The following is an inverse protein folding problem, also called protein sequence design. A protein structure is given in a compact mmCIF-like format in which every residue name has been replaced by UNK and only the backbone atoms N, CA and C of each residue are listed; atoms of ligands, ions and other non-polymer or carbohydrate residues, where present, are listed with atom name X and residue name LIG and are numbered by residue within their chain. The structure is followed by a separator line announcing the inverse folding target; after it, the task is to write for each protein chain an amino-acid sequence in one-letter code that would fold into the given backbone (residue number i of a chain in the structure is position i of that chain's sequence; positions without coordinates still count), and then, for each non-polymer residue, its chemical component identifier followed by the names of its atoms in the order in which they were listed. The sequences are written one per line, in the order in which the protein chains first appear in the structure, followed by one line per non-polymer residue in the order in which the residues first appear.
data_IF_581482755402
#
_entry.id   IF_581482755402
#
_cell.length_a   1.000
_cell.length_b   1.000
_cell.length_c   1.000
_cell.angle_alpha   90.00
_cell.angle_beta   90.00
_cell.angle_gamma   90.00
#
_symmetry.space_group_name_H-M   'P 1'
#
loop_
_entity.id
_entity.type
_entity.pdbx_description
1 polymer ?
#
# COMPACT_ATOMS: atom_id res chain seq x y z
N UNK A 1 -7.94 37.62 60.68
CA UNK A 1 -6.92 37.75 59.92
C UNK A 1 -6.61 36.77 59.12
N UNK A 2 -6.62 36.99 57.92
CA UNK A 2 -7.06 37.66 56.86
C UNK A 2 -6.92 36.86 55.27
N UNK A 3 -7.79 37.60 54.79
CA UNK A 3 -8.43 36.86 53.38
C UNK A 3 -7.33 36.42 51.60
N UNK A 4 -7.57 35.76 51.23
CA UNK A 4 -7.65 35.97 49.77
C UNK A 4 -7.53 34.52 49.14
N UNK A 5 -8.72 34.18 47.99
CA UNK A 5 -8.65 34.34 46.91
C UNK A 5 -7.85 34.50 45.96
N UNK A 6 -7.75 33.38 44.68
CA UNK A 6 -8.00 33.63 43.49
C UNK A 6 -7.41 32.16 42.85
N UNK A 7 -8.22 30.90 41.88
CA UNK A 7 -8.93 31.63 40.64
C UNK A 7 -8.21 31.98 39.12
N UNK A 8 -7.98 31.03 38.56
CA UNK A 8 -7.38 31.55 37.08
C UNK A 8 -7.77 30.30 36.14
N UNK A 9 -8.91 30.38 35.53
CA UNK A 9 -9.19 29.59 34.26
C UNK A 9 -8.53 30.02 33.30
N UNK A 10 -7.78 28.84 32.26
CA UNK A 10 -7.37 28.73 31.34
C UNK A 10 -8.45 28.49 30.09
N UNK A 11 -8.60 29.90 29.53
CA UNK A 11 -9.55 29.85 28.68
C UNK A 11 -8.71 29.14 26.92
N UNK A 12 -9.49 28.18 26.28
CA UNK A 12 -8.95 27.94 24.97
C UNK A 12 -8.66 28.96 24.23
N UNK A 13 -7.76 28.98 23.28
CA UNK A 13 -7.52 29.75 22.30
C UNK A 13 -7.46 28.88 20.76
N UNK A 14 -8.39 28.66 20.02
CA UNK A 14 -8.55 28.06 18.87
C UNK A 14 -7.32 28.41 17.32
N UNK A 15 -6.55 27.96 17.39
CA UNK A 15 -6.28 28.59 15.99
C UNK A 15 -6.89 28.46 14.90
N UNK A 16 -6.34 29.19 13.66
CA UNK A 16 -7.97 29.27 12.30
C UNK A 16 -7.24 28.24 11.70
N UNK A 17 -8.12 27.57 10.94
CA UNK A 17 -8.01 26.50 9.60
C UNK A 17 -7.76 27.55 8.24
N UNK A 18 -7.10 27.17 7.40
CA UNK A 18 -6.63 27.96 6.36
C UNK A 18 -7.55 26.72 5.07
N UNK A 19 -7.91 27.39 4.27
CA UNK A 19 -9.32 26.85 3.62
C UNK A 19 -8.10 27.12 2.51
N UNK A 20 -8.30 26.01 1.71
CA UNK A 20 -8.12 25.49 0.34
C UNK A 20 -9.05 25.61 -0.81
N UNK A 21 -8.51 26.60 -1.91
CA UNK A 21 -9.65 26.51 -2.86
C UNK A 21 -9.73 24.99 -3.80
N UNK A 22 -11.04 24.90 -4.32
CA UNK A 22 -11.39 23.98 -5.28
C UNK A 22 -10.93 24.59 -6.68
N UNK A 23 -10.44 23.74 -7.23
CA UNK A 23 -10.00 23.85 -8.93
C UNK A 23 -10.78 22.33 -9.88
N UNK A 24 -12.03 22.70 -9.98
CA UNK A 24 -12.87 22.26 -11.07
C UNK A 24 -12.25 22.18 -12.53
N UNK A 25 -12.37 20.73 -12.93
CA UNK A 25 -12.21 20.74 -14.09
C UNK A 25 -11.91 21.63 -15.50
N UNK A 26 -11.18 20.72 -16.62
CA UNK A 26 -11.70 20.79 -17.84
C UNK A 26 -10.50 20.55 -19.09
N UNK A 27 -10.85 19.35 -19.74
CA UNK A 27 -10.15 19.10 -21.19
C UNK A 27 -10.48 20.16 -22.24
N UNK A 28 -9.93 20.76 -22.70
CA UNK A 28 -10.32 21.12 -23.98
C UNK A 28 -9.17 20.99 -24.99
N UNK A 29 -8.81 19.87 -26.72
CA UNK A 29 -7.64 19.90 -27.47
C UNK A 29 -8.12 21.54 -28.62
N UNK A 30 -7.39 21.38 -29.05
CA UNK A 30 -7.24 22.10 -30.51
C UNK A 30 -5.77 22.36 -30.99
N UNK A 31 -6.03 21.95 -31.93
CA UNK A 31 -4.25 22.34 -33.08
C UNK A 31 -5.04 23.73 -33.58
N UNK A 32 -3.80 24.38 -33.89
CA UNK A 32 -3.92 24.93 -35.06
C UNK A 32 -2.28 25.28 -35.57
N UNK A 33 -2.09 25.52 -37.04
CA UNK A 33 -0.92 25.39 -37.36
C UNK A 33 -0.39 26.95 -37.83
N UNK A 34 0.60 27.20 -38.19
CA UNK A 34 1.31 28.42 -39.42
C UNK A 34 2.35 29.54 -38.00
N UNK A 35 3.57 29.30 -38.91
CA UNK A 35 4.37 30.81 -38.82
C UNK A 35 5.61 30.05 -39.78
N UNK A 36 5.80 30.20 -41.26
CA UNK A 36 6.38 30.84 -41.84
C UNK A 36 7.86 31.57 -42.17
N UNK A 37 8.71 31.49 -42.76
CA UNK A 37 9.57 32.16 -43.31
C UNK A 37 11.67 32.04 -42.72
N UNK A 38 11.82 31.62 -43.26
CA UNK A 38 12.56 32.98 -44.25
C UNK A 38 13.51 32.42 -45.35
N UNK A 39 13.87 33.24 -46.00
CA UNK A 39 15.00 33.15 -47.15
C UNK A 39 15.94 31.97 -47.88
N UNK A 40 15.98 32.34 -49.18
CA UNK A 40 16.90 32.82 -50.43
C UNK A 40 17.95 31.37 -50.43
N UNK A 41 18.87 31.79 -51.49
CA UNK A 41 18.35 31.96 -52.87
C UNK A 41 19.71 31.63 -53.88
N UNK A 42 19.35 31.35 -55.90
CA UNK A 42 19.97 31.13 -56.55
C UNK A 42 21.13 30.50 -56.37
N UNK A 43 21.08 29.60 -57.40
CA UNK A 43 21.55 29.85 -58.98
C UNK A 43 21.89 28.69 -60.04
N UNK A 44 21.31 29.39 -60.85
CA UNK A 44 21.56 29.16 -62.66
C UNK A 44 21.83 27.49 -62.86
N UNK A 45 21.60 27.44 -64.46
CA UNK A 45 20.97 27.26 -65.34
C UNK A 45 21.41 26.35 -66.87
N UNK A 46 20.70 26.27 -67.66
CA UNK A 46 21.46 25.93 -68.77
C UNK A 46 22.02 24.16 -69.11
N UNK A 47 21.99 23.54 -70.48
CA UNK A 47 21.48 23.93 -71.66
C UNK A 47 21.62 22.66 -72.58
N UNK A 48 19.88 22.91 -73.30
CA UNK A 48 20.77 22.75 -74.78
C UNK A 48 21.06 21.27 -75.64
N UNK A 49 20.37 20.48 -76.29
CA UNK A 49 20.82 19.81 -77.27
C UNK A 49 21.36 19.95 -78.46
N UNK A 50 22.24 18.80 -79.43
CA UNK A 50 22.11 18.59 -80.72
C UNK A 50 22.74 17.54 -81.22
N UNK A 51 22.49 17.24 -82.35
CA UNK A 51 22.93 16.39 -82.93
C UNK A 51 24.05 16.06 -83.60
N UNK A 52 24.63 15.27 -84.54
CA UNK A 52 25.66 14.94 -85.03
C UNK A 52 26.82 13.58 -85.72
N UNK A 53 25.96 13.29 -86.70
CA UNK A 53 26.40 12.62 -87.83
C UNK A 53 27.61 11.46 -87.53
N UNK A 54 27.36 10.19 -87.83
CA UNK A 54 28.25 9.24 -88.17
C UNK A 54 29.37 9.22 -88.83
N UNK A 55 30.48 9.49 -87.91
CA UNK A 55 31.86 8.64 -88.50
C UNK A 55 32.40 7.35 -88.38
N UNK A 56 32.44 6.29 -88.92
CA UNK A 56 32.65 4.85 -89.50
C UNK A 56 34.31 4.77 -89.45
N UNK A 57 35.01 5.38 -88.34
CA UNK A 57 36.37 4.58 -88.36
C UNK A 57 36.77 3.14 -87.94
N UNK A 58 37.40 2.74 -88.54
CA UNK A 58 37.38 1.13 -87.95
C UNK A 58 39.07 1.55 -87.47
N UNK A 59 38.82 0.90 -85.90
CA UNK A 59 39.54 1.11 -85.22
C UNK A 59 40.48 -0.32 -85.15
N UNK A 60 41.94 0.12 -85.14
CA UNK A 60 42.46 -1.35 -85.34
C UNK A 60 42.30 -2.26 -83.77
N UNK A 61 43.11 -3.82 -84.36
CA UNK A 61 42.98 -4.79 -83.46
C UNK A 61 43.30 -4.09 -82.21
N UNK A 62 44.52 -3.95 -81.92
CA UNK A 62 45.23 -3.37 -80.74
C UNK A 62 43.88 -2.50 -80.04
N UNK A 63 43.26 -1.50 -80.18
CA UNK A 63 42.58 -0.47 -79.97
C UNK A 63 41.39 -0.94 -78.69
N UNK A 64 40.99 -2.03 -79.55
CA UNK A 64 39.97 -2.85 -79.47
C UNK A 64 40.37 -4.00 -78.02
N UNK A 65 41.23 -4.28 -77.96
CA UNK A 65 42.06 -5.24 -76.76
C UNK A 65 42.27 -4.35 -75.57
N UNK A 66 43.01 -3.39 -76.18
CA UNK A 66 43.07 -2.34 -75.00
C UNK A 66 41.68 -1.86 -74.45
N UNK A 67 41.01 -1.17 -75.26
CA UNK A 67 39.46 -1.23 -74.23
C UNK A 67 38.80 -2.75 -73.51
N UNK A 68 38.70 -3.65 -74.32
CA UNK A 68 38.58 -5.00 -73.77
C UNK A 68 39.39 -5.35 -72.21
N UNK A 69 40.30 -4.66 -71.87
CA UNK A 69 42.08 -4.82 -70.74
C UNK A 69 40.72 -3.77 -70.03
N UNK A 70 40.51 -2.24 -70.60
CA UNK A 70 40.18 -1.71 -69.32
C UNK A 70 38.51 -1.82 -69.47
N UNK A 71 37.71 -2.28 -69.49
CA UNK A 71 36.49 -2.93 -69.36
C UNK A 71 36.47 -3.40 -68.31
N UNK A 72 37.50 -4.77 -68.49
CA UNK A 72 37.96 -6.10 -67.62
C UNK A 72 38.62 -5.56 -66.08
N UNK A 73 39.42 -4.56 -66.06
CA UNK A 73 39.94 -3.78 -65.06
C UNK A 73 39.04 -2.87 -64.47
N UNK A 74 37.75 -2.17 -64.43
CA UNK A 74 36.97 -1.32 -64.07
C UNK A 74 35.62 -2.18 -63.48
N UNK A 75 35.54 -3.62 -64.36
CA UNK A 75 33.98 -4.64 -63.61
C UNK A 75 35.18 -5.55 -62.63
N UNK A 76 36.38 -5.19 -62.18
CA UNK A 76 37.10 -5.89 -61.34
C UNK A 76 37.47 -5.00 -60.28
N UNK A 77 37.53 -3.50 -60.26
CA UNK A 77 37.36 -2.39 -59.28
C UNK A 77 35.70 -2.02 -58.94
N UNK A 78 35.14 -2.53 -59.76
CA UNK A 78 33.88 -2.48 -59.40
C UNK A 78 33.47 -3.32 -58.23
N UNK A 79 33.97 -4.96 -58.49
CA UNK A 79 33.57 -5.73 -57.63
C UNK A 79 34.33 -5.90 -56.12
N UNK A 80 35.18 -5.59 -56.37
CA UNK A 80 36.06 -5.09 -55.22
C UNK A 80 35.58 -4.07 -54.40
N UNK A 81 35.21 -3.17 -54.86
CA UNK A 81 34.16 -2.08 -54.04
C UNK A 81 33.43 -2.33 -53.23
N UNK A 82 32.59 -3.18 -54.19
CA UNK A 82 31.38 -3.57 -53.60
C UNK A 82 31.33 -5.12 -52.59
N UNK A 83 32.45 -5.74 -52.53
CA UNK A 83 33.30 -6.52 -51.62
C UNK A 83 33.41 -6.29 -50.31
N UNK A 84 34.04 -4.77 -50.55
CA UNK A 84 34.89 -3.96 -49.39
C UNK A 84 33.54 -2.97 -48.48
N UNK A 85 32.75 -2.54 -49.42
CA UNK A 85 31.51 -1.96 -48.66
C UNK A 85 30.89 -3.39 -47.78
N UNK A 86 30.25 -4.32 -48.48
CA UNK A 86 30.13 -5.44 -48.09
C UNK A 86 30.57 -5.75 -46.55
N UNK A 87 31.67 -5.93 -46.83
CA UNK A 87 32.55 -6.11 -45.16
C UNK A 87 32.43 -4.77 -44.59
N UNK A 88 32.90 -3.56 -44.51
CA UNK A 88 32.30 -2.37 -44.10
C UNK A 88 31.09 -2.57 -43.13
N UNK A 89 30.09 -3.11 -43.51
CA UNK A 89 28.16 -2.78 -43.16
C UNK A 89 28.50 -3.90 -42.32
N UNK A 90 28.81 -5.18 -42.38
CA UNK A 90 28.81 -6.48 -41.50
C UNK A 90 29.93 -5.81 -40.43
N UNK A 91 30.72 -5.06 -40.58
CA UNK A 91 31.71 -5.04 -39.37
C UNK A 91 30.97 -3.82 -38.66
N UNK A 92 29.97 -3.11 -38.97
CA UNK A 92 29.38 -1.79 -38.42
C UNK A 92 28.24 -2.63 -37.49
N UNK A 93 27.50 -3.37 -38.35
CA UNK A 93 26.43 -4.44 -37.68
C UNK A 93 26.60 -4.76 -36.49
N UNK A 94 27.81 -5.88 -36.45
CA UNK A 94 28.61 -6.34 -36.12
C UNK A 94 28.77 -5.92 -34.28
N UNK A 95 29.25 -4.21 -34.58
CA UNK A 95 29.52 -3.13 -33.76
C UNK A 95 28.21 -2.60 -33.05
N UNK A 96 26.75 -1.89 -33.79
CA UNK A 96 26.11 -2.36 -33.10
C UNK A 96 25.66 -3.40 -32.33
N UNK A 97 25.57 -4.35 -32.32
CA UNK A 97 25.62 -5.68 -31.99
C UNK A 97 25.99 -5.76 -30.37
N UNK A 98 27.38 -5.54 -30.59
CA UNK A 98 28.42 -5.39 -29.18
C UNK A 98 27.92 -3.93 -28.30
N UNK A 99 27.78 -2.91 -28.97
CA UNK A 99 27.02 -2.05 -28.14
C UNK A 99 25.48 -1.83 -27.45
N UNK A 100 24.99 -2.45 -28.36
CA UNK A 100 23.42 -3.45 -28.02
C UNK A 100 23.44 -4.04 -26.75
N UNK A 101 24.72 -4.76 -26.87
CA UNK A 101 24.98 -5.44 -25.59
C UNK A 101 25.89 -5.05 -24.40
N UNK A 102 25.35 -3.77 -24.34
CA UNK A 102 25.47 -2.83 -23.16
C UNK A 102 25.35 -4.09 -21.88
N UNK A 103 25.70 -3.93 -20.51
CA UNK A 103 25.81 -5.10 -19.47
C UNK A 103 24.31 -4.31 -19.27
N UNK A 104 22.92 -4.98 -19.70
CA UNK A 104 21.94 -5.04 -19.19
C UNK A 104 21.84 -5.58 -17.87
N UNK A 105 21.78 -4.82 -17.09
CA UNK A 105 20.98 -5.29 -15.53
C UNK A 105 19.60 -5.21 -15.89
N UNK A 106 18.99 -6.48 -16.26
CA UNK A 106 17.58 -7.30 -16.16
C UNK A 106 17.40 -6.46 -15.11
N UNK A 107 16.76 -5.55 -14.64
CA UNK A 107 16.05 -4.97 -13.50
C UNK A 107 14.65 -5.80 -13.85
N UNK A 108 14.51 -7.36 -13.19
CA UNK A 108 13.45 -8.14 -12.73
C UNK A 108 12.11 -6.64 -12.41
N UNK A 109 11.40 -6.61 -13.27
CA UNK A 109 10.14 -5.38 -13.14
C UNK A 109 9.23 -6.83 -12.20
N UNK A 110 9.68 -6.16 -10.80
CA UNK A 110 8.55 -7.17 -9.80
C UNK A 110 7.19 -6.94 -10.55
N UNK A 111 6.53 -7.80 -10.61
CA UNK A 111 5.15 -7.31 -10.39
C UNK A 111 4.43 -5.96 -9.61
N UNK A 112 3.53 -5.11 -9.77
CA UNK A 112 3.35 -4.15 -8.89
C UNK A 112 2.63 -4.77 -7.97
N UNK A 113 3.19 -3.95 -6.67
CA UNK A 113 2.62 -4.65 -5.36
C UNK A 113 1.30 -4.59 -5.13
N UNK A 114 0.09 -5.38 -4.71
CA UNK A 114 -1.12 -5.17 -4.22
C UNK A 114 -0.86 -4.07 -3.32
N UNK A 115 -1.70 -2.83 -2.98
CA UNK A 115 -1.80 -1.92 -2.31
C UNK A 115 -3.09 -1.82 -1.58
N UNK A 116 -3.90 -2.55 -1.86
CA UNK A 116 -5.18 -3.04 -0.88
C UNK A 116 -4.39 -3.85 0.07
N UNK A 117 -5.12 -3.37 1.51
CA UNK A 117 -4.98 -4.93 2.54
C UNK A 117 -5.50 -5.74 2.51
N UNK A 118 -5.68 -6.89 3.40
CA UNK A 118 -6.12 -7.73 2.91
C UNK A 118 -7.50 -7.98 3.25
N UNK A 119 -8.11 -8.87 2.69
CA UNK A 119 -9.51 -8.68 2.97
C UNK A 119 -10.09 -9.03 4.14
N UNK A 120 -10.82 -7.96 4.62
CA UNK A 120 -11.64 -7.73 5.31
C UNK A 120 -11.07 -7.57 6.80
N UNK A 121 -9.94 -6.81 6.47
CA UNK A 121 -8.71 -6.01 7.16
C UNK A 121 -9.41 -3.91 7.23
N UNK A 122 -8.74 -3.11 7.92
CA UNK A 122 -8.75 -1.75 7.73
C UNK A 122 -7.31 -1.34 8.01
N UNK A 123 -7.23 -0.34 6.69
CA UNK A 123 -5.93 0.69 7.14
C UNK A 123 -6.93 1.72 8.01
N UNK A 124 -6.26 2.86 8.59
CA UNK A 124 -6.46 4.27 9.65
C UNK A 124 -5.65 4.99 8.93
N UNK A 125 -6.13 5.96 7.82
CA UNK A 125 -6.03 7.20 7.67
C UNK A 125 -5.76 7.91 9.12
N UNK A 126 -4.73 9.12 8.97
CA UNK A 126 -4.79 10.07 9.91
C UNK A 126 -6.40 10.77 10.16
N UNK A 127 -7.65 10.60 9.56
CA UNK A 127 -8.72 11.05 9.61
C UNK A 127 -9.29 9.94 10.57
N UNK A 128 -9.37 9.02 9.65
CA UNK A 128 -10.07 7.35 10.78
C UNK A 128 -9.25 7.16 12.55
N UNK A 129 -8.15 7.55 12.11
CA UNK A 129 -7.12 7.40 13.44
C UNK A 129 -7.24 8.45 14.37
N UNK A 130 -8.26 9.61 14.17
CA UNK A 130 -8.03 10.72 14.94
C UNK A 130 -9.41 10.28 15.71
N UNK A 131 -10.33 9.46 15.00
CA UNK A 131 -12.29 9.15 15.37
C UNK A 131 -11.59 8.07 16.57
N UNK A 132 -10.69 7.22 15.90
CA UNK A 132 -10.23 5.81 16.79
C UNK A 132 -9.75 6.34 17.72
N UNK A 133 -8.53 6.88 18.14
CA UNK A 133 -7.77 7.60 18.94
C UNK A 133 -9.24 8.61 20.18
N UNK A 134 -10.12 9.21 19.88
CA UNK A 134 -11.38 9.96 20.34
C UNK A 134 -11.86 8.64 21.56
N UNK A 135 -12.19 8.08 20.84
CA UNK A 135 -13.54 6.94 21.22
C UNK A 135 -12.49 6.04 21.95
N UNK A 136 -10.79 5.52 22.14
CA UNK A 136 -10.24 4.64 22.86
C UNK A 136 -10.03 5.70 24.46
N UNK A 137 -10.17 6.85 23.79
CA UNK A 137 -9.70 7.85 24.97
C UNK A 137 -11.20 7.93 26.22
N UNK A 138 -12.08 7.44 25.66
CA UNK A 138 -13.30 7.16 26.06
C UNK A 138 -13.10 6.31 26.54
N UNK A 139 -12.94 5.22 26.48
CA UNK A 139 -12.81 3.82 26.74
C UNK A 139 -12.02 4.15 28.25
N UNK A 140 -10.52 4.27 28.12
CA UNK A 140 -9.86 4.29 29.03
C UNK A 140 -9.75 5.48 30.32
N UNK A 141 -11.00 6.53 29.67
CA UNK A 141 -11.61 7.38 30.61
C UNK A 141 -12.33 6.81 31.65
N UNK A 142 -13.75 6.28 30.67
CA UNK A 142 -14.41 5.39 31.65
C UNK A 142 -13.84 4.07 32.82
N UNK A 143 -12.79 3.67 32.17
CA UNK A 143 -12.22 2.39 32.81
C UNK A 143 -11.38 2.85 34.01
N UNK A 144 -10.62 4.05 34.22
CA UNK A 144 -10.07 4.62 34.67
C UNK A 144 -10.88 5.12 36.07
N UNK A 145 -12.40 5.99 35.57
CA UNK A 145 -12.77 6.42 36.11
C UNK A 145 -13.88 5.65 37.54
N UNK A 146 -13.70 4.07 36.72
CA UNK A 146 -13.98 2.86 37.66
C UNK A 146 -13.02 2.22 38.55
N UNK A 147 -11.83 2.80 38.44
CA UNK A 147 -10.61 1.96 39.42
C UNK A 147 -9.95 0.54 38.02
N UNK A 148 -10.24 0.30 37.65
CA UNK A 148 -9.90 -0.57 36.02
C UNK A 148 -8.33 -0.27 35.92
N UNK A 149 -7.29 -1.10 35.72
CA UNK A 149 -6.04 -1.31 35.63
C UNK A 149 -5.68 -1.85 34.19
N UNK A 150 -4.85 -1.00 33.41
CA UNK A 150 -4.40 -1.29 31.88
C UNK A 150 -4.08 -2.58 31.91
N UNK A 151 -4.22 -3.88 30.91
CA UNK A 151 -3.14 -4.89 31.10
C UNK A 151 -3.27 -4.74 29.06
N UNK A 152 -2.29 -5.86 28.91
CA UNK A 152 -2.03 -5.91 27.39
C UNK A 152 -1.09 -7.60 27.33
N UNK A 153 -1.60 -8.22 26.18
CA UNK A 153 -0.80 -9.40 26.03
C UNK A 153 -0.46 -9.33 24.97
N UNK A 154 0.53 -10.75 23.96
CA UNK A 154 0.71 -10.71 22.76
C UNK A 154 -0.51 -11.15 22.03
N UNK A 155 -0.73 -10.56 20.52
CA UNK A 155 -1.41 -11.22 19.68
C UNK A 155 -2.23 -12.47 18.89
N UNK A 156 -0.99 -13.16 18.97
CA UNK A 156 -0.41 -14.32 18.82
C UNK A 156 0.00 -15.47 20.10
N UNK A 157 -1.37 -15.97 20.30
CA UNK A 157 -1.71 -17.11 21.23
C UNK A 157 -1.85 -18.39 20.79
N UNK A 158 -1.33 -19.91 21.96
CA UNK A 158 -1.45 -21.13 21.49
C UNK A 158 -2.97 -21.50 21.20
N UNK A 159 -3.10 -22.28 19.88
CA UNK A 159 -4.59 -22.27 19.69
C UNK A 159 -5.18 -23.31 20.93
N UNK A 160 -4.66 -24.02 21.56
CA UNK A 160 -5.22 -25.03 22.42
C UNK A 160 -5.92 -24.17 23.46
N UNK A 161 -5.46 -22.82 23.91
CA UNK A 161 -6.06 -21.73 24.77
C UNK A 161 -7.41 -21.94 24.59
N UNK A 162 -7.74 -21.78 23.05
CA UNK A 162 -9.03 -21.33 22.87
C UNK A 162 -10.36 -22.74 22.63
N UNK A 163 -9.60 -23.50 21.76
CA UNK A 163 -10.07 -25.08 21.92
C UNK A 163 -10.79 -25.36 23.30
N UNK A 164 -10.47 -25.10 24.59
CA UNK A 164 -10.90 -25.21 25.71
C UNK A 164 -12.20 -24.82 25.96
N UNK A 165 -12.58 -23.48 25.56
CA UNK A 165 -13.51 -22.54 26.16
C UNK A 165 -14.77 -22.48 25.43
N UNK A 166 -14.56 -23.00 24.19
CA UNK A 166 -15.28 -22.22 23.15
C UNK A 166 -15.93 -23.46 22.20
N UNK A 167 -15.76 -24.42 22.47
CA UNK A 167 -16.38 -25.81 21.56
C UNK A 167 -15.77 -26.00 20.17
N UNK A 168 -15.36 -27.39 19.72
CA UNK A 168 -14.77 -27.37 18.52
C UNK A 168 -15.54 -26.53 16.97
N UNK A 169 -16.49 -25.87 17.30
CA UNK A 169 -16.98 -24.68 16.40
C UNK A 169 -16.31 -23.46 16.25
N UNK A 170 -15.98 -23.17 16.93
CA UNK A 170 -15.14 -21.60 17.23
C UNK A 170 -13.80 -21.86 16.29
N UNK A 171 -13.49 -23.37 16.73
CA UNK A 171 -11.65 -23.28 16.05
C UNK A 171 -11.99 -23.25 14.38
N UNK A 172 -12.78 -23.26 14.10
CA UNK A 172 -13.44 -23.56 12.11
C UNK A 172 -12.78 -21.63 11.66
N UNK A 173 -13.18 -20.83 12.52
CA UNK A 173 -13.43 -19.54 12.98
C UNK A 173 -12.15 -18.78 13.02
N UNK A 174 -11.19 -19.63 13.93
CA UNK A 174 -9.72 -19.04 14.42
C UNK A 174 -8.86 -18.54 12.92
N UNK A 175 -8.03 -17.54 13.30
CA UNK A 175 -6.83 -17.35 12.61
C UNK A 175 -5.63 -18.31 12.59
N UNK A 176 -5.62 -19.65 12.72
CA UNK A 176 -4.85 -20.33 13.02
C UNK A 176 -4.07 -20.74 12.34
N UNK A 177 -2.62 -21.10 12.23
CA UNK A 177 -1.89 -21.26 11.75
C UNK A 177 -0.77 -22.07 12.37
N UNK A 178 0.27 -23.41 11.43
CA UNK A 178 1.38 -23.61 12.40
C UNK A 178 2.77 -22.75 12.28
N UNK A 179 3.07 -22.59 13.07
CA UNK A 179 4.54 -21.68 13.59
C UNK A 179 5.56 -22.27 12.20
N UNK A 180 6.85 -21.71 12.43
CA UNK A 180 8.15 -21.77 12.34
C UNK A 180 8.50 -22.89 13.01
N UNK A 181 8.79 -23.26 14.42
CA UNK A 181 8.68 -24.04 15.38
C UNK A 181 8.02 -25.34 15.46
N UNK A 182 6.32 -25.95 14.48
CA UNK A 182 5.73 -26.69 14.59
C UNK A 182 4.32 -26.39 15.33
N UNK A 183 4.13 -25.41 16.12
CA UNK A 183 3.36 -25.11 17.19
C UNK A 183 2.03 -24.98 16.17
N UNK A 184 1.12 -25.11 17.03
CA UNK A 184 -0.45 -24.46 16.49
C UNK A 184 -0.54 -23.47 17.91
N UNK A 185 -0.28 -22.04 16.39
CA UNK A 185 -0.95 -21.18 16.82
C UNK A 185 -2.13 -20.35 16.51
N UNK A 186 -2.54 -18.67 16.81
CA UNK A 186 -4.04 -18.41 16.10
C UNK A 186 -3.98 -16.98 16.86
N UNK A 187 -3.91 -15.95 16.01
CA UNK A 187 -4.36 -14.62 16.44
C UNK A 187 -5.58 -14.82 16.88
N UNK A 188 -5.03 -14.14 18.60
CA UNK A 188 -6.61 -14.15 19.44
C UNK A 188 -8.15 -13.92 18.83
N UNK A 189 -9.08 -14.52 19.10
CA UNK A 189 -10.35 -14.54 18.84
C UNK A 189 -10.85 -13.47 19.97
N UNK A 190 -10.38 -13.75 20.80
CA UNK A 190 -11.14 -12.95 22.31
C UNK A 190 -10.25 -12.54 23.31
N UNK A 191 -10.79 -11.82 24.38
CA UNK A 191 -9.35 -11.45 25.29
C UNK A 191 -9.40 -12.25 26.64
N UNK A 192 -10.38 -12.65 26.75
CA UNK A 192 -10.82 -13.55 28.19
C UNK A 192 -9.76 -14.42 28.52
N UNK A 193 -9.91 -15.72 27.39
CA UNK A 193 -9.08 -16.56 27.55
C UNK A 193 -7.31 -16.11 28.09
N UNK A 194 -6.87 -15.25 27.15
CA UNK A 194 -5.52 -14.28 27.52
C UNK A 194 -5.45 -13.98 29.20
N UNK A 195 -6.26 -12.80 29.04
CA UNK A 195 -6.97 -12.87 30.73
C UNK A 195 -6.64 -13.84 31.54
N UNK A 196 -7.87 -15.16 31.65
CA UNK A 196 -7.52 -15.87 32.38
C UNK A 196 -6.31 -16.85 32.79
N UNK A 197 -5.63 -17.10 31.60
CA UNK A 197 -4.20 -17.26 31.52
C UNK A 197 -3.37 -16.64 31.96
N UNK A 198 -3.19 -15.14 32.16
CA UNK A 198 -2.64 -14.13 32.66
C UNK A 198 -2.79 -13.82 34.23
N UNK A 199 -4.10 -14.32 34.52
CA UNK A 199 -4.46 -14.04 36.51
C UNK A 199 -4.30 -15.20 36.54
N UNK A 200 -3.91 -16.50 36.09
CA UNK A 200 -3.76 -18.05 36.42
C UNK A 200 -2.18 -18.28 36.88
N UNK A 201 -1.32 -17.70 35.65
CA UNK A 201 0.08 -17.36 35.38
C UNK A 201 0.72 -16.74 36.98
N UNK A 202 0.00 -15.96 37.53
CA UNK A 202 0.16 -15.13 38.62
C UNK A 202 -0.65 -15.30 39.86
N UNK A 203 -1.15 -16.23 39.66
CA UNK A 203 -2.58 -16.26 41.19
C UNK A 203 -1.98 -16.40 42.35
N UNK A 204 -1.01 -16.77 42.77
CA UNK A 204 0.15 -16.81 44.26
C UNK A 204 0.07 -15.50 44.80
N UNK A 205 0.40 -14.13 43.70
CA UNK A 205 0.85 -12.84 44.17
C UNK A 205 -0.13 -11.86 43.81
N UNK A 206 -1.50 -12.68 43.06
CA UNK A 206 -2.53 -10.85 42.48
C UNK A 206 -3.23 -11.32 43.96
N UNK A 207 -3.69 -9.67 44.31
CA UNK A 207 -4.73 -9.37 45.08
C UNK A 207 -5.92 -9.55 44.57
N UNK A 208 -6.96 -10.29 45.35
CA UNK A 208 -8.11 -9.73 44.15
C UNK A 208 -9.25 -8.97 45.68
N UNK A 209 -10.27 -8.98 45.19
CA UNK A 209 -10.48 -8.82 43.34
C UNK A 209 -9.50 -7.71 42.18
N UNK A 210 -9.66 -8.44 40.95
CA UNK A 210 -8.96 -7.72 40.24
C UNK A 210 -9.95 -7.10 39.15
N UNK A 211 -9.55 -5.95 38.77
CA UNK A 211 -10.22 -5.36 37.73
C UNK A 211 -9.03 -4.95 37.04
N UNK A 212 -9.38 -5.30 35.81
CA UNK A 212 -8.41 -5.24 34.53
C UNK A 212 -9.40 -4.62 33.45
N UNK A 213 -8.89 -4.04 32.44
CA UNK A 213 -9.04 -3.27 31.69
C UNK A 213 -7.81 -3.30 30.22
N UNK A 214 -8.82 -3.73 28.61
CA UNK A 214 -7.66 -3.93 27.84
C UNK A 214 -8.64 -3.61 26.28
N UNK A 215 -8.04 -2.73 25.21
CA UNK A 215 -8.41 -2.81 24.41
C UNK A 215 -7.75 -3.24 22.81
N UNK A 216 -7.76 -4.28 23.03
CA UNK A 216 -6.60 -5.40 22.15
C UNK A 216 -7.47 -5.21 20.83
N UNK A 217 -6.88 -5.16 19.32
CA UNK A 217 -7.15 -5.72 18.13
C UNK A 217 -7.54 -7.49 18.71
N UNK A 218 -8.82 -8.38 17.88
CA UNK A 218 -9.13 -9.32 18.05
C UNK A 218 -9.58 -9.54 16.55
N UNK A 219 -9.36 -11.01 15.86
CA UNK A 219 -9.32 -11.79 14.91
C UNK A 219 -10.13 -12.81 14.60
N UNK A 220 -11.05 -13.09 13.52
CA UNK A 220 -11.69 -13.79 13.45
C UNK A 220 -11.67 -14.18 11.92
N UNK A 221 -12.00 -15.34 11.54
CA UNK A 221 -11.90 -16.07 10.13
C UNK A 221 -13.41 -16.33 9.97
N UNK A 222 -13.79 -15.61 9.55
CA UNK A 222 -15.20 -15.57 8.50
C UNK A 222 -15.67 -14.86 7.81
N UNK A 223 -16.93 -15.01 6.95
CA UNK A 223 -17.02 -14.30 5.63
C UNK A 223 -17.86 -12.65 6.17
N UNK A 224 -17.42 -11.67 5.44
CA UNK A 224 -16.97 -10.49 5.64
C UNK A 224 -18.75 -9.90 5.70
N UNK A 225 -19.24 -10.01 6.45
CA UNK A 225 -21.10 -9.03 6.70
C UNK A 225 -20.83 -7.47 7.13
N UNK A 226 -22.36 -7.26 6.85
CA UNK A 226 -21.62 -5.34 7.77
C UNK A 226 -22.12 -5.07 9.24
N UNK A 227 -20.53 -4.57 9.50
CA UNK A 227 -20.58 -4.41 10.86
C UNK A 227 -19.36 -5.59 11.54
N UNK A 228 -19.09 -6.89 10.33
CA UNK A 228 -18.37 -8.07 10.99
C UNK A 228 -17.53 -8.06 10.03
N UNK A 229 -16.32 -7.57 10.12
CA UNK A 229 -14.90 -7.35 9.62
C UNK A 229 -14.42 -8.87 10.40
N UNK A 230 -13.28 -9.16 9.56
CA UNK A 230 -12.22 -9.77 10.06
C UNK A 230 -11.09 -9.63 11.29
N UNK A 231 -10.82 -8.27 11.50
CA UNK A 231 -10.22 -8.11 12.61
C UNK A 231 -10.84 -6.78 13.16
N UNK A 232 -10.69 -6.35 14.21
CA UNK A 232 -12.01 -5.11 15.20
C UNK A 232 -11.03 -5.23 16.63
N UNK A 233 -11.14 -4.04 16.97
CA UNK A 233 -10.94 -3.54 18.52
C UNK A 233 -11.94 -3.95 19.55
N UNK A 234 -11.99 -4.45 20.30
CA UNK A 234 -12.83 -4.83 21.32
C UNK A 234 -12.33 -4.06 22.58
N UNK A 235 -12.93 -3.27 23.40
CA UNK A 235 -12.59 -3.46 24.96
C UNK A 235 -13.35 -3.79 25.96
N UNK A 236 -12.11 -4.63 26.64
CA UNK A 236 -12.89 -5.21 27.81
C UNK A 236 -12.35 -4.79 28.74
N UNK A 237 -13.39 -5.20 29.72
CA UNK A 237 -13.38 -4.68 31.25
C UNK A 237 -13.96 -6.18 32.27
N UNK A 238 -13.34 -6.83 33.15
CA UNK A 238 -13.38 -7.68 33.91
C UNK A 238 -13.04 -7.68 35.19
N UNK A 239 -13.90 -8.28 35.99
CA UNK A 239 -13.60 -8.53 37.49
C UNK A 239 -13.59 -10.05 37.82
N UNK A 240 -12.44 -10.15 38.43
CA UNK A 240 -12.06 -11.29 39.04
C UNK A 240 -12.13 -11.63 40.11
N UNK A 241 -12.15 -12.38 40.99
CA UNK A 241 -12.92 -12.78 42.54
C UNK A 241 -13.71 -11.95 43.24
N UNK A 242 -14.91 -11.64 42.57
CA UNK A 242 -15.94 -10.94 43.44
C UNK A 242 -17.12 -12.16 42.99
N UNK A 243 -17.63 -12.42 43.81
CA UNK A 243 -18.65 -13.42 43.68
C UNK A 243 -20.49 -12.93 43.51
N UNK A 244 -20.36 -11.77 44.19
CA UNK A 244 -21.51 -10.94 44.58
C UNK A 244 -21.56 -10.05 43.29
N UNK A 245 -22.78 -10.07 42.97
CA UNK A 245 -24.12 -8.95 41.55
C UNK A 245 -23.31 -7.98 41.94
N UNK A 246 -22.39 -7.54 42.36
CA UNK A 246 -21.52 -6.12 42.68
C UNK A 246 -20.95 -5.85 41.49
N UNK A 247 -20.29 -7.10 41.12
CA UNK A 247 -19.37 -7.53 39.73
C UNK A 247 -19.73 -6.87 38.44
N UNK A 248 -21.01 -7.39 38.18
CA UNK A 248 -22.16 -7.07 37.17
C UNK A 248 -22.18 -5.68 37.30
N UNK A 249 -23.09 -5.15 38.61
CA UNK A 249 -23.45 -3.90 38.49
C UNK A 249 -22.61 -2.95 37.94
N UNK A 250 -21.10 -3.20 38.36
CA UNK A 250 -20.00 -2.26 38.54
C UNK A 250 -19.38 -2.50 36.76
N UNK A 251 -19.83 -3.27 36.30
CA UNK A 251 -19.32 -3.85 34.85
C UNK A 251 -20.28 -3.10 33.84
N UNK A 252 -21.62 -2.93 34.12
CA UNK A 252 -22.89 -2.33 33.49
C UNK A 252 -22.75 -0.90 33.72
N UNK A 253 -22.18 -0.17 35.17
CA UNK A 253 -22.00 1.21 35.43
C UNK A 253 -21.33 1.50 34.44
N UNK A 254 -19.78 0.81 34.31
CA UNK A 254 -18.60 1.14 33.79
C UNK A 254 -19.43 1.80 32.19
N UNK A 255 -20.10 0.67 31.56
CA UNK A 255 -20.31 0.89 30.48
C UNK A 255 -21.65 1.99 30.32
N UNK A 256 -21.97 2.08 31.07
CA UNK A 256 -23.23 3.22 31.12
C UNK A 256 -22.84 4.55 31.14
N UNK A 257 -21.64 4.86 31.96
CA UNK A 257 -20.93 5.70 31.81
C UNK A 257 -20.06 6.23 30.58
N UNK A 258 -19.51 5.02 30.39
CA UNK A 258 -18.82 5.71 28.95
C UNK A 258 -19.96 6.20 28.32
N UNK A 259 -21.00 5.21 27.90
CA UNK A 259 -22.32 6.06 26.94
C UNK A 259 -22.74 7.48 27.28
N UNK A 260 -23.12 7.83 28.52
CA UNK A 260 -22.77 8.81 28.72
C UNK A 260 -22.29 10.02 28.47
N UNK A 261 -20.68 9.79 29.18
CA UNK A 261 -19.71 10.95 28.30
C UNK A 261 -19.38 10.64 26.78
N UNK A 262 -20.35 10.11 26.04
CA UNK A 262 -20.59 10.30 24.17
C UNK A 262 -21.60 10.57 24.08
N UNK A 263 -22.60 10.87 25.24
CA UNK A 263 -24.16 11.70 24.52
C UNK A 263 -24.96 10.45 24.37
N UNK A 264 -24.76 9.43 24.68
CA UNK A 264 -25.41 8.40 23.94
C UNK A 264 -26.21 7.77 25.15
N UNK A 265 -27.68 7.90 25.13
CA UNK A 265 -28.31 7.83 26.11
C UNK A 265 -29.22 6.70 26.62
N UNK A 266 -30.31 6.59 27.10
CA UNK A 266 -31.34 5.51 27.49
C UNK A 266 -32.58 5.74 26.44
N UNK A 267 -32.67 6.52 25.26
CA UNK A 267 -33.29 7.15 24.22
C UNK A 267 -32.51 5.82 23.41
N UNK A 268 -31.82 5.91 23.23
CA UNK A 268 -30.41 5.26 21.96
C UNK A 268 -30.14 3.89 22.09
N UNK A 269 -29.95 3.75 23.66
CA UNK A 269 -29.32 2.16 23.59
C UNK A 269 -30.13 1.50 25.07
N UNK A 270 -30.06 0.31 25.19
CA UNK A 270 -30.87 -0.66 25.99
C UNK A 270 -30.12 -1.84 26.06
N UNK A 271 -29.87 -2.01 27.84
CA UNK A 271 -28.97 -3.06 28.69
C UNK A 271 -30.10 -4.32 28.44
N UNK A 272 -30.21 -5.68 27.75
CA UNK A 272 -30.51 -6.22 28.58
C UNK A 272 -30.29 -7.60 29.34
N UNK A 273 -30.48 -7.81 30.20
CA UNK A 273 -29.75 -8.86 31.13
C UNK A 273 -30.66 -9.85 31.22
N UNK A 274 -30.01 -10.92 31.30
CA UNK A 274 -30.30 -12.33 31.93
C UNK A 274 -29.48 -13.24 32.58
N UNK A 275 -29.78 -14.44 33.24
CA UNK A 275 -29.23 -15.47 34.13
C UNK A 275 -29.49 -17.03 33.21
N UNK A 276 -27.88 -17.71 32.96
CA UNK A 276 -28.34 -19.10 32.41
C UNK A 276 -29.42 -19.95 33.51
#
# INVERSE_FOLDING_TARGET
MGQSKSSASASASSAPVPQVPSASSSQQKSNTNTDAMNSNSNNEAAAAALAGSESNASLSAEEKEARKAEKKAAKAAEKAAKEEAKRLRAEEEQKKRKLAGGVGFEVMQQPPVKLEPPSGTRDFYPDDYRLQTWLFDKFHAAARASGFELFDAPVLERQELYKRKAGEEITSQMYGFVDGDGEEVTLRPEMTPTLARMALGRAHSQILPLKWYSIPQCWRYEAIQRGRKREHYQWNVDIIGCRSVSAEVELLSTAVFFFKSVGITNADVKIKVNSR
#
